data_IF_237797508662
#
_entry.id   IF_237797508662
#
_cell.length_a   1.000
_cell.length_b   1.000
_cell.length_c   1.000
_cell.angle_alpha   90.00
_cell.angle_beta   90.00
_cell.angle_gamma   90.00
#
_symmetry.space_group_name_H-M   'P 1'
#
loop_
_entity.id
_entity.type
_entity.pdbx_description
1 polymer ?
#
# COMPACT_ATOMS: atom_id res chain seq x y z
N UNK A 1 6.61 -19.39 27.47
CA UNK A 1 7.45 -19.64 26.39
C UNK A 1 6.55 -19.40 25.31
N UNK A 2 6.84 -18.05 24.65
CA UNK A 2 6.10 -17.84 22.87
C UNK A 2 6.33 -19.28 21.92
N UNK A 3 4.65 -19.58 21.73
CA UNK A 3 4.90 -20.45 20.92
C UNK A 3 4.83 -20.27 19.53
N UNK A 4 6.35 -20.49 19.14
CA UNK A 4 6.73 -20.15 17.39
C UNK A 4 5.87 -20.16 16.62
N UNK A 5 4.82 -21.33 16.33
CA UNK A 5 3.62 -21.42 15.46
C UNK A 5 2.63 -20.43 15.26
N UNK A 6 2.66 -20.01 17.09
CA UNK A 6 1.16 -19.29 17.03
C UNK A 6 1.72 -17.91 16.96
N UNK A 7 2.94 -17.51 16.91
CA UNK A 7 3.64 -16.26 16.97
C UNK A 7 3.80 -15.84 15.14
N UNK A 8 3.88 -16.69 14.57
CA UNK A 8 4.08 -17.08 12.90
C UNK A 8 2.62 -16.57 12.59
N UNK A 9 1.49 -17.47 13.13
CA UNK A 9 0.06 -17.21 12.77
C UNK A 9 -0.22 -15.42 13.17
N UNK A 10 0.29 -15.45 13.86
CA UNK A 10 -0.67 -13.39 14.17
C UNK A 10 0.26 -12.88 13.34
N UNK A 11 1.66 -12.97 12.94
CA UNK A 11 2.06 -12.24 12.42
C UNK A 11 1.63 -12.50 10.66
N UNK A 12 1.50 -13.63 10.67
CA UNK A 12 1.20 -13.67 9.16
C UNK A 12 -0.46 -12.96 8.97
N UNK A 13 -1.20 -12.98 9.77
CA UNK A 13 -2.56 -12.18 9.71
C UNK A 13 -2.57 -10.81 10.01
N UNK A 14 -1.52 -10.58 10.56
CA UNK A 14 -1.18 -9.03 10.60
C UNK A 14 -0.89 -8.42 9.41
N UNK A 15 0.01 -9.16 8.39
CA UNK A 15 0.37 -8.85 6.84
C UNK A 15 -1.15 -9.00 6.27
N UNK A 16 -1.85 -10.11 6.37
CA UNK A 16 -3.02 -10.09 5.40
C UNK A 16 -4.08 -9.14 5.35
N UNK A 17 -4.49 -8.43 7.14
CA UNK A 17 -5.21 -7.39 6.98
C UNK A 17 -4.47 -5.83 6.31
N UNK A 18 -3.50 -5.87 6.27
CA UNK A 18 -2.82 -4.76 5.32
C UNK A 18 -2.88 -5.03 4.16
N UNK A 19 -3.18 -6.23 3.50
CA UNK A 19 -3.31 -6.36 1.74
C UNK A 19 -5.00 -5.71 1.23
N UNK A 20 -4.33 -5.15 0.40
CA UNK A 20 -6.18 -4.75 -0.37
C UNK A 20 -6.99 -5.90 -0.37
N UNK A 21 -8.48 -5.78 0.27
CA UNK A 21 -9.06 -6.76 0.12
C UNK A 21 -9.85 -6.87 -1.26
N UNK A 22 -9.22 -8.45 -1.33
CA UNK A 22 -9.94 -8.72 -3.03
C UNK A 22 -11.29 -9.80 -3.30
N UNK A 23 -11.84 -9.33 -3.86
CA UNK A 23 -13.00 -10.44 -4.00
C UNK A 23 -13.12 -11.84 -3.81
N UNK A 24 -13.49 -12.58 -3.21
CA UNK A 24 -13.68 -14.34 -2.63
C UNK A 24 -12.87 -15.40 -3.80
N UNK A 25 -12.51 -15.24 -4.68
CA UNK A 25 -12.17 -16.18 -5.57
C UNK A 25 -11.19 -16.83 -5.80
N UNK A 26 -9.82 -15.83 -5.55
CA UNK A 26 -8.33 -16.52 -5.48
C UNK A 26 -7.45 -15.88 -4.99
N UNK A 27 -6.65 -16.28 -3.64
CA UNK A 27 -5.26 -15.83 -3.23
C UNK A 27 -4.62 -15.02 -4.11
N UNK A 28 -4.02 -14.02 -3.74
CA UNK A 28 -3.29 -13.21 -5.09
C UNK A 28 -2.07 -13.95 -4.69
N UNK A 29 -0.83 -13.88 -5.88
CA UNK A 29 0.06 -14.22 -5.89
C UNK A 29 1.33 -13.83 -4.83
N UNK A 30 1.11 -12.86 -3.89
CA UNK A 30 1.63 -12.32 -3.26
C UNK A 30 1.46 -12.77 -2.33
N UNK A 31 0.14 -13.08 -2.12
CA UNK A 31 -0.54 -13.82 -0.35
C UNK A 31 -0.15 -15.56 -0.27
N UNK A 32 -0.10 -16.00 -1.77
CA UNK A 32 0.81 -17.30 -2.02
C UNK A 32 2.22 -17.45 -1.65
N UNK A 33 2.61 -16.02 -1.89
CA UNK A 33 4.29 -16.10 -1.97
C UNK A 33 4.76 -16.21 -0.40
N UNK A 34 3.92 -15.04 0.61
CA UNK A 34 3.81 -14.73 1.69
C UNK A 34 3.80 -15.91 2.31
N UNK A 35 2.78 -16.96 2.35
CA UNK A 35 2.21 -17.94 2.69
C UNK A 35 3.52 -19.11 2.63
N UNK A 36 3.75 -19.05 1.57
CA UNK A 36 5.02 -20.16 0.93
C UNK A 36 6.29 -19.76 1.97
N UNK A 37 6.85 -18.67 1.99
CA UNK A 37 8.02 -17.94 2.88
C UNK A 37 7.86 -18.42 4.38
N UNK A 38 6.76 -17.96 4.94
CA UNK A 38 6.19 -18.25 6.55
C UNK A 38 5.81 -19.68 6.54
N UNK A 39 5.83 -20.63 5.61
CA UNK A 39 5.42 -22.34 6.14
C UNK A 39 6.75 -22.84 5.80
N UNK A 40 7.31 -22.52 4.78
CA UNK A 40 8.73 -23.16 4.56
C UNK A 40 10.02 -22.70 6.23
N UNK A 41 9.90 -23.27 7.21
CA UNK A 41 10.69 -23.13 8.53
C UNK A 41 11.83 -23.38 8.25
N UNK A 42 13.06 -22.98 8.72
CA UNK A 42 14.48 -23.45 8.15
C UNK A 42 14.51 -24.18 9.63
N UNK A 43 15.56 -25.84 9.20
CA UNK A 43 15.96 -26.27 10.16
C UNK A 43 16.71 -25.94 11.34
N UNK A 44 17.35 -24.89 11.04
CA UNK A 44 18.26 -24.22 12.01
C UNK A 44 17.50 -23.14 13.13
N UNK A 45 16.95 -23.53 14.54
CA UNK A 45 15.98 -22.61 15.27
C UNK A 45 16.38 -21.10 15.24
N UNK A 46 17.88 -20.58 15.00
CA UNK A 46 18.57 -19.51 15.09
C UNK A 46 18.00 -18.31 13.56
N UNK A 47 17.85 -19.41 12.45
CA UNK A 47 17.34 -18.89 11.58
C UNK A 47 16.00 -19.00 10.86
N UNK A 48 15.27 -19.57 12.07
CA UNK A 48 13.62 -19.48 12.08
C UNK A 48 13.56 -18.36 13.10
N UNK A 49 14.17 -18.25 13.89
CA UNK A 49 13.77 -16.54 14.71
C UNK A 49 14.06 -15.68 13.66
N UNK A 50 15.31 -15.38 12.94
CA UNK A 50 15.79 -14.34 12.31
C UNK A 50 14.58 -14.23 10.78
N UNK A 51 13.67 -15.31 10.17
CA UNK A 51 12.83 -15.44 9.53
C UNK A 51 11.63 -14.54 10.10
N UNK A 52 11.35 -15.13 10.94
CA UNK A 52 10.05 -14.04 11.79
C UNK A 52 10.28 -13.42 12.58
N UNK A 53 11.17 -12.59 12.65
CA UNK A 53 11.51 -11.22 12.95
C UNK A 53 11.50 -10.39 11.64
N UNK A 54 12.10 -10.77 10.76
CA UNK A 54 12.33 -10.15 8.75
C UNK A 54 10.87 -10.06 8.62
N UNK A 55 9.95 -11.45 8.98
CA UNK A 55 7.93 -11.27 8.61
C UNK A 55 7.36 -10.05 9.45
N UNK A 56 8.09 -9.99 11.00
CA UNK A 56 7.87 -8.90 11.84
C UNK A 56 8.00 -7.40 11.48
N UNK A 57 9.01 -7.39 11.15
CA UNK A 57 9.70 -5.71 10.56
C UNK A 57 8.85 -5.54 9.19
N UNK A 58 8.59 -6.56 8.32
CA UNK A 58 7.80 -6.39 6.84
C UNK A 58 6.30 -6.05 7.99
N UNK A 59 5.68 -6.65 8.37
CA UNK A 59 4.33 -6.21 8.88
C UNK A 59 4.34 -4.95 9.32
N UNK A 60 5.60 -4.22 10.34
CA UNK A 60 5.50 -2.74 10.80
C UNK A 60 5.71 -2.17 9.29
N UNK A 61 6.42 -2.06 8.45
CA UNK A 61 6.50 -1.48 7.49
C UNK A 61 5.33 -1.22 6.33
N UNK A 62 4.72 -2.24 6.13
CA UNK A 62 3.47 -2.44 5.64
C UNK A 62 2.38 -1.39 6.19
N UNK A 63 1.61 -1.68 7.44
CA UNK A 63 1.15 -0.18 8.45
C UNK A 63 2.04 0.69 8.42
N UNK A 64 3.00 1.12 8.54
CA UNK A 64 3.54 2.42 8.22
C UNK A 64 3.41 3.34 6.85
N UNK A 65 3.51 1.85 5.61
CA UNK A 65 3.34 2.79 4.28
C UNK A 65 1.63 3.29 4.25
N UNK A 66 0.73 2.07 4.58
CA UNK A 66 -0.59 2.88 4.58
C UNK A 66 -0.92 3.89 5.74
N UNK A 67 -0.42 4.02 6.42
CA UNK A 67 -0.43 5.59 6.98
C UNK A 67 0.29 6.57 6.70
N UNK A 68 1.02 6.68 6.07
CA UNK A 68 1.78 7.15 4.95
C UNK A 68 0.94 7.67 3.90
N UNK A 69 0.55 6.78 3.00
CA UNK A 69 -0.50 6.89 2.26
C UNK A 69 -1.92 7.74 3.05
N UNK A 70 -2.31 7.00 3.56
CA UNK A 70 -3.00 8.02 4.89
C UNK A 70 -2.99 9.78 4.69
N UNK A 71 -1.97 9.84 5.68
CA UNK A 71 -1.30 11.16 5.51
C UNK A 71 -1.28 12.16 4.14
N UNK A 72 -0.30 11.24 3.28
CA UNK A 72 -0.59 12.22 1.80
C UNK A 72 -1.72 12.38 0.68
N UNK A 73 -2.82 11.59 1.59
CA UNK A 73 -4.21 11.81 0.54
C UNK A 73 -4.43 13.04 1.65
N UNK A 74 -4.82 13.07 2.90
CA UNK A 74 -5.21 14.16 4.05
C UNK A 74 -4.70 15.32 3.74
N UNK A 75 -2.89 15.38 3.44
CA UNK A 75 -2.59 16.88 3.40
C UNK A 75 -2.13 17.47 2.29
N UNK A 76 -2.19 16.41 1.30
CA UNK A 76 -2.10 16.89 -0.48
C UNK A 76 -3.55 16.75 -0.87
N UNK A 77 -5.00 17.04 -0.72
CA UNK A 77 -6.43 17.13 -1.30
C UNK A 77 -5.96 17.12 -2.79
N UNK A 78 -5.03 16.84 -4.01
CA UNK A 78 -5.33 17.65 -5.32
C UNK A 78 -3.85 17.69 -5.61
N UNK A 79 -3.17 16.62 -4.76
CA UNK A 79 -1.84 16.43 -5.52
C UNK A 79 -1.79 15.70 -6.82
N UNK A 80 -2.90 14.99 -7.07
CA UNK A 80 -3.52 13.83 -8.41
C UNK A 80 -4.46 14.99 -9.78
N UNK A 81 -4.74 16.07 -8.77
CA UNK A 81 -5.19 17.20 -9.71
C UNK A 81 -4.30 17.72 -10.79
N UNK A 82 -4.40 17.11 -11.97
CA UNK A 82 -3.66 18.43 -12.95
C UNK A 82 -3.85 20.29 -12.38
N UNK A 83 -2.26 20.87 -12.84
CA UNK A 83 -2.50 22.13 -12.50
C UNK A 83 -3.35 23.09 -13.50
N UNK A 84 -4.04 22.16 -14.80
CA UNK A 84 -5.15 22.33 -15.57
C UNK A 84 -6.28 23.13 -14.62
N UNK A 85 -6.62 21.60 -14.14
CA UNK A 85 -8.35 21.18 -13.67
C UNK A 85 -8.09 22.13 -12.68
N UNK A 86 -7.39 22.69 -11.89
CA UNK A 86 -7.01 23.59 -10.33
C UNK A 86 -7.79 24.64 -11.18
N UNK A 87 -6.66 25.32 -12.00
CA UNK A 87 -7.31 26.37 -12.54
C UNK A 87 -8.37 26.53 -13.68
N UNK A 88 -8.90 25.86 -14.41
CA UNK A 88 -10.50 25.72 -14.33
C UNK A 88 -11.65 25.65 -13.14
N UNK A 89 -11.14 25.21 -11.87
CA UNK A 89 -12.22 25.17 -11.34
C UNK A 89 -12.56 26.58 -10.57
N UNK A 90 -11.05 26.80 -10.53
CA UNK A 90 -11.03 28.32 -9.84
C UNK A 90 -11.24 29.16 -10.43
N UNK A 91 -10.93 29.35 -11.62
CA UNK A 91 -11.99 30.29 -12.62
C UNK A 91 -13.64 30.10 -12.11
N UNK A 92 -14.11 29.17 -12.73
CA UNK A 92 -15.48 28.93 -12.89
C UNK A 92 -16.04 29.32 -10.95
N UNK A 93 -14.73 29.36 -9.98
CA UNK A 93 -15.62 29.70 -8.54
C UNK A 93 -16.13 30.97 -8.33
N UNK A 94 -15.06 31.64 -9.55
CA UNK A 94 -15.39 33.15 -9.46
C UNK A 94 -15.98 33.93 -10.93
N UNK A 95 -16.86 32.76 -11.50
CA UNK A 95 -17.90 33.05 -12.22
C UNK A 95 -16.92 33.72 -13.76
N UNK A 96 -15.68 33.33 -13.88
CA UNK A 96 -14.25 32.91 -15.08
C UNK A 96 -14.76 31.91 -15.91
N UNK A 97 -14.94 31.85 -17.09
CA UNK A 97 -14.70 31.13 -17.79
C UNK A 97 -13.09 31.34 -18.59
N UNK A 98 -12.32 30.01 -18.26
CA UNK A 98 -10.79 30.55 -19.04
C UNK A 98 -11.17 29.95 -20.44
N UNK A 99 -10.14 30.86 -21.51
CA UNK A 99 -10.37 30.74 -22.79
C UNK A 99 -9.60 29.19 -22.91
N UNK A 100 -9.76 28.91 -24.34
CA UNK A 100 -9.52 27.31 -25.08
C UNK A 100 -8.13 27.80 -24.92
N UNK A 101 -7.20 26.99 -24.74
CA UNK A 101 -5.97 27.45 -25.19
C UNK A 101 -5.70 26.20 -26.65
N UNK A 102 -5.10 27.45 -27.74
CA UNK A 102 -5.47 26.77 -28.73
C UNK A 102 -3.90 25.34 -28.92
N UNK A 103 -3.92 24.22 -28.59
CA UNK A 103 -2.67 23.50 -29.52
C UNK A 103 -2.31 23.73 -30.57
N UNK A 104 -1.29 24.72 -30.62
CA UNK A 104 -0.27 24.89 -31.37
C UNK A 104 -0.10 23.55 -32.22
N UNK A 105 -0.37 23.09 -33.29
CA UNK A 105 -0.13 22.22 -34.13
C UNK A 105 0.94 23.00 -34.80
N UNK A 106 2.05 22.65 -34.31
CA UNK A 106 3.34 22.90 -35.48
C UNK A 106 3.49 21.88 -36.36
N UNK A 107 3.63 21.80 -37.56
CA UNK A 107 4.24 21.10 -38.58
C UNK A 107 5.34 20.71 -38.34
#
# INVERSE_FOLDING_TARGET
MTNVPARTRSVYRAILRELPSRPRFSPSPLQTKIRQHLSTAPADADAARAQLEEAEQFAQYVKAQRQYVSLLERYNPGADMDQEERVRLTARRVGMSLPIEHKNNSS
#
